data_IF_271467495403
#
_entry.id   IF_271467495403
#
_cell.length_a   1.000
_cell.length_b   1.000
_cell.length_c   1.000
_cell.angle_alpha   90.00
_cell.angle_beta   90.00
_cell.angle_gamma   90.00
#
_symmetry.space_group_name_H-M   'P 1'
#
loop_
_entity.id
_entity.type
_entity.pdbx_description
1 polymer ?
#
# COMPACT_ATOMS: atom_id res chain seq x y z
N UNK A 1 2.41 31.94 49.03
CA UNK A 1 1.58 30.92 48.59
C UNK A 1 1.50 30.81 46.82
N UNK A 2 2.88 30.31 46.46
CA UNK A 2 3.33 30.29 45.25
C UNK A 2 3.06 29.06 44.22
N UNK A 3 2.12 28.96 43.18
CA UNK A 3 2.11 27.61 42.97
C UNK A 3 3.24 27.39 41.78
N UNK A 4 3.70 26.28 42.27
CA UNK A 4 5.01 26.03 40.99
C UNK A 4 4.34 25.71 39.62
N UNK A 5 4.62 26.71 38.65
CA UNK A 5 4.32 26.07 37.29
C UNK A 5 4.95 24.78 36.85
N UNK A 6 4.48 23.55 36.59
CA UNK A 6 5.34 22.80 36.33
C UNK A 6 4.68 22.59 34.69
N UNK A 7 5.54 22.99 33.84
CA UNK A 7 5.89 23.09 32.30
C UNK A 7 6.00 21.83 32.01
N UNK A 8 4.67 21.17 31.40
CA UNK A 8 4.82 19.90 31.11
C UNK A 8 5.78 19.85 29.09
N UNK A 9 7.22 19.26 29.33
CA UNK A 9 8.04 19.09 28.33
C UNK A 9 7.06 18.65 27.05
N UNK A 10 6.73 19.32 26.07
CA UNK A 10 5.72 18.08 25.19
C UNK A 10 7.10 16.88 24.70
N UNK A 11 6.95 15.54 24.53
CA UNK A 11 7.80 14.93 23.99
C UNK A 11 7.75 14.56 22.58
N UNK A 12 8.10 15.38 21.61
CA UNK A 12 8.65 15.56 20.19
C UNK A 12 10.30 14.07 19.70
N UNK A 13 8.52 13.56 18.95
CA UNK A 13 8.72 12.25 18.06
C UNK A 13 9.82 12.88 17.58
N UNK A 14 11.31 11.73 17.72
CA UNK A 14 12.47 11.77 16.78
C UNK A 14 12.26 11.28 16.06
N UNK A 15 11.88 12.10 14.02
CA UNK A 15 11.61 11.14 12.72
C UNK A 15 13.35 10.53 12.15
N UNK A 16 12.86 9.69 11.50
CA UNK A 16 14.10 8.79 11.17
C UNK A 16 13.89 9.35 9.25
N UNK A 17 14.61 9.68 8.54
CA UNK A 17 14.27 9.61 7.40
C UNK A 17 14.87 8.32 6.87
N UNK A 18 13.82 7.55 5.61
CA UNK A 18 14.12 6.75 5.35
C UNK A 18 14.34 6.67 3.73
N UNK A 19 14.83 7.83 3.34
CA UNK A 19 15.14 8.45 1.97
C UNK A 19 14.08 8.66 1.07
N UNK A 20 14.29 8.34 -0.27
CA UNK A 20 13.60 7.75 -1.56
C UNK A 20 12.91 9.36 -1.73
N UNK A 21 12.43 9.40 -3.23
CA UNK A 21 12.10 10.28 -4.12
C UNK A 21 10.30 10.36 -3.96
N UNK A 22 9.67 9.82 -3.12
CA UNK A 22 8.26 9.62 -3.19
C UNK A 22 7.77 11.11 -3.67
N UNK A 23 6.62 10.69 -4.85
CA UNK A 23 5.35 11.19 -5.34
C UNK A 23 4.19 11.30 -4.76
N UNK A 24 3.82 10.13 -3.81
CA UNK A 24 2.69 9.73 -3.37
C UNK A 24 2.77 9.93 -1.69
N UNK A 25 1.60 10.13 -0.81
CA UNK A 25 1.71 8.89 0.16
C UNK A 25 1.90 7.72 0.42
N UNK A 26 2.87 6.78 1.63
CA UNK A 26 2.85 5.64 1.38
C UNK A 26 2.02 5.03 1.86
N UNK A 27 1.87 3.70 1.19
CA UNK A 27 0.93 2.46 1.41
C UNK A 27 2.50 1.77 3.09
N UNK A 28 1.56 0.92 3.69
CA UNK A 28 2.06 0.06 4.97
C UNK A 28 0.94 -1.21 4.77
N UNK A 29 1.83 -2.40 4.73
CA UNK A 29 1.13 -3.45 5.58
C UNK A 29 2.24 -4.53 6.52
N UNK A 30 1.84 -4.92 7.57
CA UNK A 30 2.39 -5.77 8.64
C UNK A 30 2.08 -7.50 8.17
N UNK A 31 3.28 -7.91 7.46
CA UNK A 31 2.59 -9.22 6.89
C UNK A 31 3.33 -10.45 7.95
N UNK A 32 3.83 -10.20 8.96
CA UNK A 32 4.48 -10.70 9.91
C UNK A 32 5.01 -10.03 11.45
N UNK A 33 4.74 -10.83 12.41
CA UNK A 33 4.99 -10.11 13.72
C UNK A 33 6.58 -9.02 13.63
N UNK A 34 6.41 -8.46 13.75
CA UNK A 34 7.87 -7.72 13.80
C UNK A 34 8.43 -7.13 12.36
N UNK A 35 7.16 -7.46 11.20
CA UNK A 35 8.08 -7.37 9.96
C UNK A 35 6.44 -6.22 9.51
N UNK A 36 7.08 -5.48 8.28
CA UNK A 36 6.18 -4.88 7.76
C UNK A 36 6.81 -4.48 6.05
N UNK A 37 6.53 -4.03 5.27
CA UNK A 37 6.43 -3.11 3.94
C UNK A 37 5.73 -1.88 3.77
N UNK A 38 6.49 -1.58 3.07
CA UNK A 38 6.22 -0.17 2.73
C UNK A 38 6.22 0.31 1.27
N UNK A 39 5.01 0.74 0.65
CA UNK A 39 4.83 1.13 -0.62
C UNK A 39 4.97 2.55 -0.91
N UNK A 40 5.42 3.20 -1.65
CA UNK A 40 5.29 4.01 -2.50
C UNK A 40 5.19 4.50 -4.11
N UNK A 41 4.34 5.51 -4.59
CA UNK A 41 5.08 6.17 -6.01
C UNK A 41 5.93 6.94 -5.74
N UNK A 42 7.33 6.81 -6.77
CA UNK A 42 8.35 7.75 -6.84
C UNK A 42 7.78 8.65 -7.96
N UNK A 43 9.01 9.74 -7.88
CA UNK A 43 8.32 10.78 -8.81
C UNK A 43 8.93 10.06 -10.24
N UNK A 44 9.45 9.10 -10.33
CA UNK A 44 9.37 8.53 -12.34
C UNK A 44 8.09 7.86 -12.37
N UNK A 45 6.96 7.62 -11.27
CA UNK A 45 5.78 7.11 -11.54
C UNK A 45 5.73 5.21 -11.44
N UNK A 46 6.90 4.91 -11.10
CA UNK A 46 6.76 3.77 -10.68
C UNK A 46 5.98 3.54 -9.19
N UNK A 47 5.83 2.37 -8.98
CA UNK A 47 6.36 1.97 -7.33
C UNK A 47 7.09 1.16 -7.20
N UNK A 48 7.85 1.75 -5.55
CA UNK A 48 8.95 1.51 -4.90
C UNK A 48 8.75 0.62 -3.71
N UNK A 49 8.91 -0.08 -3.22
CA UNK A 49 8.81 -0.58 -2.26
C UNK A 49 10.22 -0.94 -1.07
N UNK A 50 10.05 -0.45 0.20
CA UNK A 50 10.84 -0.86 1.31
C UNK A 50 10.51 -1.68 2.17
N UNK A 51 11.18 -2.40 3.06
CA UNK A 51 11.05 -3.36 4.02
C UNK A 51 11.92 -3.13 5.20
N UNK A 52 10.99 -3.42 6.11
CA UNK A 52 11.80 -3.73 7.77
C UNK A 52 11.91 -5.27 7.73
N UNK A 53 12.88 -5.95 8.71
CA UNK A 53 12.91 -7.25 8.31
C UNK A 53 12.79 -7.97 10.34
N UNK A 54 12.56 -6.72 10.66
CA UNK A 54 12.45 -7.33 12.28
C UNK A 54 13.65 -6.69 13.26
N UNK A 55 14.73 -6.31 12.05
CA UNK A 55 16.37 -5.99 12.82
C UNK A 55 16.67 -4.35 12.26
N UNK A 56 16.48 -4.34 10.81
CA UNK A 56 16.72 -3.33 10.37
C UNK A 56 15.99 -3.04 8.76
N UNK A 57 15.78 -1.28 8.21
CA UNK A 57 15.47 -0.74 7.05
C UNK A 57 16.03 -1.42 6.05
N UNK A 58 15.80 -2.13 4.82
CA UNK A 58 16.25 -2.46 3.24
C UNK A 58 16.25 -1.54 2.71
N UNK A 59 16.88 -1.46 1.41
CA UNK A 59 16.98 -0.53 0.30
C UNK A 59 15.61 -0.56 -0.13
N UNK A 60 15.38 0.76 -0.91
CA UNK A 60 14.13 1.06 -1.51
C UNK A 60 14.50 0.17 -3.16
N UNK A 61 13.71 -0.91 -3.65
CA UNK A 61 13.56 -1.89 -5.25
C UNK A 61 12.13 -1.26 -5.49
N UNK A 62 12.55 -0.82 -6.83
CA UNK A 62 11.89 -0.44 -7.98
C UNK A 62 11.07 -1.79 -8.38
N UNK A 63 9.50 -1.55 -8.23
CA UNK A 63 8.98 -2.86 -8.32
C UNK A 63 7.69 -2.48 -9.88
N UNK A 64 8.28 -1.37 -10.44
CA UNK A 64 7.78 -1.11 -11.79
C UNK A 64 6.18 -0.29 -11.71
N UNK A 65 5.75 -0.49 -12.92
CA UNK A 65 4.70 0.56 -12.85
C UNK A 65 4.64 1.47 -13.81
N UNK A 66 3.24 2.46 -14.23
CA UNK A 66 2.92 3.71 -14.82
C UNK A 66 1.74 4.48 -13.95
N UNK A 67 2.02 4.85 -12.72
CA UNK A 67 1.15 4.79 -11.62
C UNK A 67 1.08 6.36 -11.13
N UNK A 68 -0.13 6.63 -11.01
CA UNK A 68 -0.33 8.37 -9.82
C UNK A 68 -1.43 7.86 -8.98
N UNK A 69 -1.45 8.92 -8.44
CA UNK A 69 -2.07 8.94 -6.92
C UNK A 69 -1.25 8.28 -6.07
N UNK A 70 -1.69 7.61 -5.11
CA UNK A 70 -1.41 6.83 -3.80
C UNK A 70 -2.10 5.22 -4.15
N UNK A 71 -0.85 4.59 -3.62
CA UNK A 71 -0.84 3.45 -3.90
C UNK A 71 -1.62 2.82 -2.44
N UNK A 72 -2.10 2.00 -2.28
CA UNK A 72 -3.12 0.66 -1.08
C UNK A 72 -2.19 -0.54 -0.94
N UNK A 73 -2.12 -1.14 0.32
CA UNK A 73 -1.79 -2.28 0.29
C UNK A 73 -2.56 -3.41 1.29
N UNK A 74 -2.99 -4.38 1.19
CA UNK A 74 -3.55 -5.51 1.97
C UNK A 74 -2.56 -6.66 2.20
N UNK A 75 -3.08 -7.54 3.33
CA UNK A 75 -2.01 -8.96 3.78
C UNK A 75 -3.26 -9.60 3.84
N UNK A 76 -3.14 -11.00 4.27
CA UNK A 76 -3.87 -12.12 4.73
C UNK A 76 -2.79 -12.85 5.67
N UNK A 77 -1.37 -12.50 5.08
CA UNK A 77 -0.24 -13.62 5.68
C UNK A 77 1.12 -13.10 5.01
N UNK A 78 2.02 -13.94 5.25
CA UNK A 78 3.96 -13.79 5.31
C UNK A 78 3.80 -13.59 3.53
N UNK A 79 2.83 -14.99 2.95
CA UNK A 79 3.07 -15.40 1.86
C UNK A 79 2.36 -14.95 1.11
N UNK A 80 1.39 -13.86 0.80
CA UNK A 80 0.76 -12.96 0.24
C UNK A 80 0.33 -11.05 0.92
N UNK A 81 1.30 -10.64 -0.30
CA UNK A 81 0.80 -9.14 -0.22
C UNK A 81 0.07 -8.79 -1.35
N UNK A 82 -0.73 -7.83 -1.50
CA UNK A 82 -0.87 -7.04 -3.12
C UNK A 82 -1.20 -5.72 -2.28
N UNK A 83 -0.77 -4.95 -3.76
CA UNK A 83 -0.85 -3.12 -4.16
C UNK A 83 -1.82 -3.18 -5.17
N UNK A 84 -2.38 -2.19 -5.07
CA UNK A 84 -3.55 -1.64 -5.70
C UNK A 84 -2.93 -0.30 -5.91
N UNK A 85 -3.00 0.29 -6.95
CA UNK A 85 -2.36 1.86 -7.30
C UNK A 85 -3.35 2.09 -8.87
N UNK A 86 -3.55 3.59 -8.71
CA UNK A 86 -4.55 3.58 -10.10
C UNK A 86 -3.08 4.30 -11.13
N UNK A 87 -3.29 3.63 -12.65
CA UNK A 87 -2.41 4.03 -13.61
C UNK A 87 -2.57 5.00 -14.29
N UNK A 88 -1.78 5.77 -14.79
CA UNK A 88 -1.75 7.28 -15.14
C UNK A 88 -2.85 6.95 -16.28
N UNK A 89 -2.97 5.63 -17.07
CA UNK A 89 -4.44 5.47 -17.96
C UNK A 89 -5.64 5.66 -17.08
N UNK A 90 -5.44 5.64 -16.16
CA UNK A 90 -7.26 5.14 -15.24
C UNK A 90 -7.49 4.07 -14.77
N UNK A 91 -6.61 3.28 -15.15
CA UNK A 91 -6.79 1.47 -15.07
C UNK A 91 -6.66 1.73 -13.56
N UNK A 92 -7.41 0.36 -12.49
CA UNK A 92 -7.01 0.30 -11.61
C UNK A 92 -6.02 -1.32 -11.86
N UNK A 93 -4.37 -1.04 -10.77
CA UNK A 93 -3.75 -2.04 -11.02
C UNK A 93 -3.21 -2.87 -9.80
N UNK A 94 -3.04 -3.79 -10.28
CA UNK A 94 -2.88 -4.86 -8.84
C UNK A 94 -1.40 -5.58 -9.18
N UNK A 95 -0.49 -5.41 -8.51
CA UNK A 95 0.71 -6.69 -7.65
C UNK A 95 0.71 -7.10 -6.60
N UNK A 96 1.42 -8.15 -7.11
CA UNK A 96 1.32 -9.12 -5.39
C UNK A 96 2.32 -9.87 -5.68
N UNK A 97 2.86 -10.27 -3.83
CA UNK A 97 3.30 -11.43 -3.38
C UNK A 97 3.12 -12.42 -3.43
N UNK A 98 3.80 -13.44 -3.46
CA UNK A 98 3.72 -15.29 -3.19
C UNK A 98 5.03 -15.50 -2.96
N UNK A 99 4.87 -16.44 -2.73
CA UNK A 99 6.15 -17.65 -1.78
C UNK A 99 7.32 -17.25 -3.15
N UNK A 100 6.86 -17.57 -4.16
CA UNK A 100 8.10 -17.00 -4.87
C UNK A 100 8.54 -15.49 -6.01
N UNK A 101 7.63 -15.04 -5.29
CA UNK A 101 8.20 -13.33 -5.17
C UNK A 101 7.26 -12.94 -5.79
N UNK A 102 7.18 -11.51 -6.47
CA UNK A 102 6.58 -10.64 -6.91
C UNK A 102 5.95 -10.85 -8.06
N UNK A 103 4.49 -10.82 -8.65
CA UNK A 103 3.96 -11.48 -10.04
C UNK A 103 4.49 -10.02 -11.19
N UNK A 104 3.21 -10.33 -11.53
CA UNK A 104 3.31 -9.10 -12.91
C UNK A 104 2.24 -8.46 -12.37
N UNK A 105 2.53 -6.77 -13.16
CA UNK A 105 1.35 -6.50 -12.74
C UNK A 105 0.29 -6.71 -13.72
N UNK A 106 -1.28 -6.84 -13.37
CA UNK A 106 -2.35 -6.93 -13.75
C UNK A 106 -3.72 -5.70 -13.98
N UNK A 107 -3.93 -6.13 -14.89
CA UNK A 107 -5.57 -4.67 -15.00
C UNK A 107 -6.77 -4.83 -14.29
N UNK A 108 -7.50 -4.28 -13.21
CA UNK A 108 -8.40 -5.26 -12.84
C UNK A 108 -9.79 -4.14 -13.49
N UNK A 109 -9.70 -3.17 -14.34
CA UNK A 109 -10.58 -2.09 -15.15
C UNK A 109 -9.99 -0.51 -14.79
N UNK A 110 -11.27 0.40 -15.19
CA UNK A 110 -10.98 1.34 -15.32
C UNK A 110 -11.51 2.05 -13.70
N UNK A 111 -10.68 3.09 -13.13
CA UNK A 111 -11.44 3.69 -11.85
C UNK A 111 -11.34 4.92 -11.90
N UNK A 112 -12.11 5.99 -11.65
CA UNK A 112 -11.59 7.17 -11.24
C UNK A 112 -11.45 8.11 -9.32
N UNK A 113 -10.73 7.28 -8.65
CA UNK A 113 -9.74 7.66 -7.68
C UNK A 113 -9.03 5.98 -7.25
N UNK A 114 -8.29 6.28 -6.03
CA UNK A 114 -7.58 5.85 -5.46
C UNK A 114 -7.69 4.89 -5.25
N UNK A 115 -7.42 3.67 -4.88
CA UNK A 115 -8.16 2.53 -4.40
C UNK A 115 -8.21 2.38 -2.85
N UNK A 116 -9.27 1.68 -1.98
CA UNK A 116 -9.25 1.07 -0.87
C UNK A 116 -9.24 -0.44 -0.54
N UNK A 117 -8.14 -1.24 -0.16
CA UNK A 117 -8.77 -2.71 -0.29
C UNK A 117 -8.44 -2.72 1.79
N UNK A 118 -9.13 -3.78 1.73
CA UNK A 118 -8.91 -4.81 2.83
C UNK A 118 -8.85 -6.10 2.41
N UNK A 119 -8.34 -7.03 3.58
CA UNK A 119 -8.12 -8.69 3.57
C UNK A 119 -9.19 -8.94 5.03
N UNK A 120 -10.36 -9.80 5.23
CA UNK A 120 -10.28 -10.14 6.33
C UNK A 120 -10.01 -11.89 6.84
N UNK A 121 -9.87 -12.64 5.43
CA UNK A 121 -9.62 -13.97 5.72
C UNK A 121 -8.93 -14.51 4.74
N UNK A 122 -7.79 -15.75 5.07
CA UNK A 122 -7.45 -16.41 3.97
C UNK A 122 -7.79 -16.47 2.99
N UNK A 123 -7.50 -16.03 1.68
CA UNK A 123 -7.83 -15.93 0.32
C UNK A 123 -8.60 -14.47 -0.34
N UNK A 124 -9.21 -14.11 0.75
CA UNK A 124 -9.67 -12.44 0.20
C UNK A 124 -9.25 -11.71 0.29
N UNK A 125 -9.63 -11.11 -0.77
CA UNK A 125 -9.42 -9.44 -0.85
C UNK A 125 -10.45 -8.45 -1.60
N UNK A 126 -11.20 -7.93 -0.58
CA UNK A 126 -11.54 -6.78 -1.43
C UNK A 126 -11.05 -5.18 -1.60
N UNK A 127 -11.31 -4.83 -2.50
CA UNK A 127 -10.88 -3.65 -3.01
C UNK A 127 -12.30 -2.87 -3.95
N UNK A 128 -12.04 -1.28 -3.58
CA UNK A 128 -12.79 -0.46 -3.70
C UNK A 128 -12.52 0.93 -4.15
N UNK A 129 -13.20 1.67 -5.58
CA UNK A 129 -12.69 3.01 -5.72
C UNK A 129 -14.28 3.36 -6.15
N UNK A 130 -14.36 4.79 -6.70
CA UNK A 130 -15.07 5.72 -7.35
C UNK A 130 -14.91 5.26 -8.62
N UNK A 131 -16.05 5.08 -9.11
CA UNK A 131 -16.23 4.64 -11.02
C UNK A 131 -16.41 5.76 -11.95
N UNK A 132 -16.08 5.67 -12.56
CA UNK A 132 -16.71 7.18 -13.46
C UNK A 132 -17.99 7.66 -13.98
N UNK A 133 -18.63 6.87 -13.27
CA UNK A 133 -20.08 7.24 -13.13
C UNK A 133 -20.23 7.78 -11.89
N UNK A 134 -19.23 8.33 -11.14
CA UNK A 134 -19.70 8.65 -9.39
C UNK A 134 -20.06 7.36 -8.29
N UNK A 135 -20.49 6.36 -8.76
CA UNK A 135 -20.65 4.86 -7.99
C UNK A 135 -19.13 4.88 -7.79
N UNK A 136 -19.79 3.70 -6.25
CA UNK A 136 -18.65 2.79 -5.43
C UNK A 136 -18.49 1.43 -6.42
N UNK A 137 -17.66 1.16 -7.08
CA UNK A 137 -16.88 0.36 -7.51
C UNK A 137 -16.50 -0.99 -6.15
N UNK A 138 -16.86 -2.50 -6.74
CA UNK A 138 -15.90 -3.25 -5.72
C UNK A 138 -15.41 -4.30 -6.95
N UNK A 139 -14.50 -5.20 -6.23
CA UNK A 139 -13.79 -6.39 -6.74
C UNK A 139 -13.55 -7.26 -5.45
N UNK A 140 -13.74 -8.18 -6.02
CA UNK A 140 -13.65 -9.35 -4.59
C UNK A 140 -12.45 -10.39 -5.00
N UNK A 141 -11.59 -10.74 -4.53
CA UNK A 141 -10.51 -11.89 -5.00
C UNK A 141 -11.17 -13.04 -3.69
N UNK A 142 -11.34 -14.40 -4.37
CA UNK A 142 -11.30 -15.60 -3.67
C UNK A 142 -10.34 -16.68 -3.51
N UNK A 143 -9.47 -16.67 -3.83
CA UNK A 143 -8.33 -17.76 -3.55
C UNK A 143 -8.28 -17.90 -5.05
N UNK A 144 -8.78 -17.77 -5.71
CA UNK A 144 -9.21 -17.87 -7.31
C UNK A 144 -9.53 -17.30 -8.80
N UNK A 145 -10.00 -16.45 -8.21
CA UNK A 145 -10.05 -15.06 -9.21
C UNK A 145 -10.78 -14.37 -8.59
N UNK A 146 -10.68 -12.80 -9.13
CA UNK A 146 -11.42 -11.94 -9.09
C UNK A 146 -13.08 -11.86 -9.92
N UNK A 147 -13.72 -11.42 -8.78
CA UNK A 147 -15.19 -11.27 -9.17
C UNK A 147 -15.44 -10.05 -8.81
N UNK A 148 -16.52 -9.16 -9.48
CA UNK A 148 -17.58 -7.88 -9.02
C UNK A 148 -18.71 -9.07 -8.45
N UNK A 149 -19.13 -8.17 -7.33
CA UNK A 149 -20.49 -8.92 -7.42
C UNK A 149 -21.90 -8.24 -7.81
#
# INVERSE_FOLDING_TARGET
>A
MTAANRTTEERRVNWESLGGSLASTPAVVSWAGNEMQVFAIFADGQLWSRYWDGAAWHEWHPQGGELTGSPTACTWGADRIDVFARGVDGGLWHLWYEANGWQRWESLGQVASDPAASSWGRDRIDVFALGTDGDLLHAAWDGKSWSVA
#
